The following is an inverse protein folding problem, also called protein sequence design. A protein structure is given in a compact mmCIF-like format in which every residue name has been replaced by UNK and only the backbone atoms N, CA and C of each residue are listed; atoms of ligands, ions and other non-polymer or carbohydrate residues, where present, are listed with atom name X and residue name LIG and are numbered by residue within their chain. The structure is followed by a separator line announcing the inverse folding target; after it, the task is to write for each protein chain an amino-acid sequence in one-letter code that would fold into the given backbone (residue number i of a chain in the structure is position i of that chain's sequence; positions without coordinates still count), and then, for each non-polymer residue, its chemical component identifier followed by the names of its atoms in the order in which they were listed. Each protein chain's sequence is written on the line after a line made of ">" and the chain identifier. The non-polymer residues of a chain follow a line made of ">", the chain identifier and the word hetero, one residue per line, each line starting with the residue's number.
data_IF_723252751904
#
_entry.id   IF_723252751904
#
_cell.length_a   1.000
_cell.length_b   1.000
_cell.length_c   1.000
_cell.angle_alpha   90.00
_cell.angle_beta   90.00
_cell.angle_gamma   90.00
#
_symmetry.space_group_name_H-M   'P 1'
#
loop_
_entity.id
_entity.type
_entity.pdbx_description
1 polymer ?
#
# COMPACT_ATOMS: atom_id res chain seq x y z
N UNK A 1 -3.89 -13.53 -20.33
CA UNK A 1 -2.86 -13.66 -19.80
C UNK A 1 -2.12 -12.37 -19.86
N UNK A 2 -2.16 -11.55 -18.64
CA UNK A 2 -1.33 -10.38 -19.14
C UNK A 2 -0.08 -10.49 -18.52
N UNK A 3 0.20 -11.68 -17.77
CA UNK A 3 2.14 -11.20 -17.39
C UNK A 3 2.39 -12.68 -18.09
N UNK A 4 2.18 -13.30 -19.29
CA UNK A 4 2.73 -15.01 -19.91
C UNK A 4 2.73 -15.45 -18.86
N UNK A 5 2.24 -15.82 -17.41
CA UNK A 5 2.58 -17.08 -16.72
C UNK A 5 1.52 -18.03 -16.24
N UNK A 6 1.30 -19.44 -16.02
CA UNK A 6 0.12 -20.36 -15.88
C UNK A 6 -0.60 -19.93 -14.54
N UNK A 7 -2.00 -20.45 -14.67
CA UNK A 7 -2.49 -20.21 -13.35
C UNK A 7 -1.81 -21.02 -12.11
N UNK A 8 -1.31 -22.30 -12.50
CA UNK A 8 -0.10 -23.10 -11.93
C UNK A 8 0.59 -22.68 -11.49
N UNK A 9 1.18 -22.08 -12.13
CA UNK A 9 2.34 -20.82 -11.76
C UNK A 9 2.17 -19.75 -10.85
N UNK A 10 1.18 -18.77 -10.93
CA UNK A 10 0.60 -17.98 -9.95
C UNK A 10 0.34 -18.60 -8.74
N UNK A 11 -0.56 -19.83 -8.95
CA UNK A 11 -1.07 -20.23 -7.28
C UNK A 11 0.28 -20.85 -6.72
N UNK A 12 1.72 -21.41 -7.55
CA UNK A 12 2.80 -21.22 -6.48
C UNK A 12 3.36 -20.08 -5.59
N UNK A 13 3.37 -18.98 -6.74
CA UNK A 13 4.25 -18.26 -6.19
C UNK A 13 3.24 -16.93 -5.11
N UNK A 14 1.73 -17.36 -5.15
CA UNK A 14 1.35 -17.30 -3.45
C UNK A 14 0.88 -18.06 -2.41
N UNK A 15 1.57 -19.28 -2.60
CA UNK A 15 1.60 -20.20 -1.77
C UNK A 15 2.96 -19.58 -1.25
N UNK A 16 3.79 -19.55 -1.94
CA UNK A 16 5.19 -19.21 -1.36
C UNK A 16 5.16 -18.03 -0.56
N UNK A 17 4.95 -16.66 -1.33
CA UNK A 17 4.58 -15.52 -0.44
C UNK A 17 3.89 -15.98 0.75
N UNK A 18 2.75 -16.81 1.00
CA UNK A 18 2.23 -16.51 2.27
C UNK A 18 2.77 -17.86 3.22
N UNK A 19 3.51 -18.95 2.60
CA UNK A 19 3.44 -19.88 3.55
C UNK A 19 5.13 -19.47 4.08
N UNK A 20 6.20 -19.44 3.12
CA UNK A 20 7.55 -18.86 3.30
C UNK A 20 7.88 -17.86 3.59
N UNK A 21 7.32 -16.86 3.19
CA UNK A 21 7.17 -15.47 3.28
C UNK A 21 6.85 -14.25 4.44
N UNK A 22 5.68 -14.89 4.53
CA UNK A 22 4.43 -15.15 5.79
C UNK A 22 4.05 -14.25 5.42
N UNK A 23 3.44 -13.59 4.29
CA UNK A 23 2.80 -12.78 3.79
C UNK A 23 1.29 -12.82 4.30
N UNK A 24 0.60 -11.84 4.71
CA UNK A 24 -0.58 -11.92 5.37
C UNK A 24 -1.77 -11.57 4.45
N UNK A 25 -1.58 -12.65 3.14
CA UNK A 25 -2.70 -12.85 1.84
C UNK A 25 -4.16 -13.23 2.18
N UNK A 26 -5.04 -13.02 1.96
CA UNK A 26 -6.32 -12.78 1.82
C UNK A 26 -6.70 -13.13 0.86
N UNK A 27 -7.77 -13.72 0.16
CA UNK A 27 -8.67 -14.12 -0.92
C UNK A 27 -10.19 -13.14 -0.94
N UNK A 28 -10.33 -12.23 -2.27
CA UNK A 28 -11.65 -11.89 -1.83
C UNK A 28 -12.27 -12.24 -3.01
N UNK A 29 -13.65 -13.10 -2.96
CA UNK A 29 -14.13 -13.78 -3.36
C UNK A 29 -14.66 -13.15 -4.78
N UNK A 30 -15.13 -11.66 -4.64
CA UNK A 30 -15.96 -10.72 -5.26
C UNK A 30 -14.81 -9.86 -6.12
N UNK A 31 -13.78 -9.74 -5.64
CA UNK A 31 -12.73 -9.34 -6.70
C UNK A 31 -11.87 -9.95 -7.06
N UNK A 32 -12.09 -11.45 -6.89
CA UNK A 32 -11.29 -12.63 -8.00
C UNK A 32 -9.75 -11.92 -7.28
N UNK A 33 -9.38 -11.91 -6.47
CA UNK A 33 -7.96 -11.54 -6.43
C UNK A 33 -7.27 -11.55 -4.59
N UNK A 34 -6.40 -11.78 -4.30
CA UNK A 34 -5.47 -11.70 -3.22
C UNK A 34 -5.29 -10.21 -2.93
N UNK A 35 -5.27 -10.08 -1.67
CA UNK A 35 -5.04 -8.54 -0.98
C UNK A 35 -4.16 -8.92 0.37
N UNK A 36 -3.34 -7.91 0.80
CA UNK A 36 -2.73 -7.78 2.41
C UNK A 36 -4.08 -7.98 3.17
N UNK A 37 -4.03 -8.65 4.31
CA UNK A 37 -5.09 -8.25 5.17
C UNK A 37 -4.16 -7.52 6.29
N UNK A 38 -2.87 -7.64 6.40
CA UNK A 38 -2.07 -6.02 6.87
C UNK A 38 -1.11 -5.95 6.41
N UNK A 39 -0.51 -5.13 7.12
CA UNK A 39 1.01 -4.18 6.61
C UNK A 39 2.34 -5.43 6.34
N UNK A 40 2.41 -5.73 5.20
CA UNK A 40 3.55 -6.28 5.12
C UNK A 40 5.06 -5.87 4.12
N UNK A 41 5.91 -6.11 4.53
CA UNK A 41 7.19 -5.78 3.93
C UNK A 41 7.86 -6.77 3.82
N UNK A 42 7.80 -7.47 2.25
CA UNK A 42 8.87 -8.17 1.83
C UNK A 42 10.63 -8.48 2.83
N UNK A 43 10.62 -9.29 2.76
CA UNK A 43 11.56 -9.57 3.97
C UNK A 43 12.91 -9.19 2.57
N UNK A 44 13.39 -7.76 2.55
CA UNK A 44 14.33 -8.04 2.30
C UNK A 44 15.76 -8.47 2.44
N UNK A 45 16.24 -9.45 1.71
CA UNK A 45 17.41 -9.93 1.62
C UNK A 45 18.15 -8.63 1.62
N UNK A 46 18.83 -8.51 2.61
CA UNK A 46 19.84 -7.46 3.12
C UNK A 46 20.94 -8.20 1.90
N UNK A 47 21.10 -7.43 0.54
CA UNK A 47 21.63 -7.95 -0.48
C UNK A 47 22.58 -7.28 0.01
N UNK A 48 23.86 -7.99 -0.15
CA UNK A 48 25.44 -7.45 -0.01
C UNK A 48 25.31 -6.56 -1.03
N UNK A 49 25.67 -4.92 -0.67
CA UNK A 49 25.62 -4.04 -1.38
C UNK A 49 26.06 -4.33 -2.99
N UNK A 50 26.71 -5.41 -3.87
CA UNK A 50 26.71 -5.71 -5.02
C UNK A 50 25.67 -6.06 -5.51
N UNK A 51 24.76 -6.98 -4.46
CA UNK A 51 23.43 -7.17 -5.91
C UNK A 51 22.36 -6.28 -6.13
N UNK A 52 22.46 -5.12 -5.23
CA UNK A 52 21.44 -4.25 -5.42
C UNK A 52 21.94 -3.26 -6.64
N UNK A 53 23.36 -3.49 -7.06
CA UNK A 53 23.92 -2.67 -8.00
C UNK A 53 23.50 -3.75 -9.56
N UNK A 54 23.65 -5.00 -9.09
CA UNK A 54 23.25 -6.06 -10.47
C UNK A 54 21.47 -5.81 -10.54
N UNK A 55 20.80 -5.78 -9.77
CA UNK A 55 19.62 -5.41 -9.97
C UNK A 55 19.33 -4.45 -10.92
N UNK A 56 19.63 -3.44 -9.83
CA UNK A 56 19.68 -2.32 -10.79
C UNK A 56 20.39 -2.31 -12.27
N UNK A 57 21.21 -2.60 -12.55
CA UNK A 57 21.58 -2.52 -14.03
C UNK A 57 21.03 -3.94 -14.91
N UNK A 58 20.65 -4.75 -14.23
CA UNK A 58 19.73 -5.97 -15.41
C UNK A 58 18.50 -5.58 -15.27
N UNK A 59 17.80 -4.50 -14.30
CA UNK A 59 16.48 -4.32 -14.59
C UNK A 59 16.54 -2.76 -15.21
N UNK A 60 17.27 -2.10 -15.78
CA UNK A 60 17.17 -1.20 -16.02
C UNK A 60 16.22 -0.11 -15.22
N UNK A 61 16.52 0.07 -13.74
CA UNK A 61 15.22 0.40 -12.97
C UNK A 61 15.54 2.07 -13.14
N UNK A 62 16.29 2.80 -13.30
CA UNK A 62 16.12 4.08 -13.75
C UNK A 62 15.04 4.61 -14.21
N UNK A 63 14.51 4.04 -14.82
CA UNK A 63 13.38 4.61 -15.63
C UNK A 63 11.74 5.09 -15.13
N UNK A 64 11.16 5.63 -15.16
CA UNK A 64 10.30 6.28 -14.36
C UNK A 64 8.88 4.92 -14.70
N UNK A 65 9.29 4.66 -16.11
CA UNK A 65 8.09 3.54 -16.40
C UNK A 65 8.48 1.81 -16.01
N UNK A 66 9.56 1.69 -15.52
CA UNK A 66 10.37 0.48 -15.02
C UNK A 66 9.84 -0.15 -13.74
N UNK A 67 9.59 1.05 -12.30
CA UNK A 67 9.27 1.39 -11.40
C UNK A 67 7.60 1.21 -11.72
N UNK A 68 6.85 1.74 -12.57
CA UNK A 68 5.65 1.93 -12.46
C UNK A 68 5.06 0.41 -12.72
N UNK A 69 6.05 -0.07 -13.95
CA UNK A 69 5.54 -1.63 -14.11
C UNK A 69 5.99 -2.50 -12.47
N UNK A 70 6.51 -2.72 -12.10
CA UNK A 70 6.91 -3.23 -10.64
C UNK A 70 6.50 -2.93 -9.89
N UNK A 71 5.87 -1.40 -9.49
CA UNK A 71 4.33 -1.39 -8.97
C UNK A 71 2.95 -2.12 -8.93
N UNK A 72 2.99 -1.89 -10.64
CA UNK A 72 1.66 -2.58 -10.80
C UNK A 72 1.70 -4.04 -11.30
N UNK A 73 2.96 -4.81 -10.45
CA UNK A 73 2.94 -6.30 -10.39
C UNK A 73 2.64 -6.89 -8.80
N UNK A 74 2.81 -5.67 -7.94
CA UNK A 74 2.33 -5.47 -6.53
C UNK A 74 0.97 -5.79 -6.35
N UNK A 75 0.85 -6.42 -5.54
CA UNK A 75 -0.81 -6.33 -5.03
C UNK A 75 -0.81 -5.40 -4.05
N UNK A 76 -1.89 -4.07 -4.07
CA UNK A 76 -2.09 -3.13 -3.89
C UNK A 76 -2.77 -3.56 -2.22
N UNK A 77 -2.58 -2.43 -1.22
CA UNK A 77 -3.17 -2.29 0.04
C UNK A 77 -4.45 -1.96 -0.53
N UNK A 78 -6.03 -2.22 0.04
CA UNK A 78 -6.80 -1.50 -0.27
C UNK A 78 -7.42 -1.08 1.54
N UNK A 79 -7.99 0.07 1.36
CA UNK A 79 -8.95 0.75 2.83
C UNK A 79 -10.32 1.39 1.94
N UNK A 80 -10.77 1.50 2.97
CA UNK A 80 -12.48 1.80 3.01
C UNK A 80 -12.24 3.42 3.71
N UNK A 81 -12.23 4.61 3.12
CA UNK A 81 -12.34 5.99 3.57
C UNK A 81 -13.28 6.43 3.53
N UNK A 82 -13.72 7.36 4.91
CA UNK A 82 -14.59 8.15 4.50
C UNK A 82 -14.13 9.40 4.39
N UNK A 83 -14.72 10.43 3.47
CA UNK A 83 -14.31 11.57 3.08
C UNK A 83 -15.57 12.51 2.91
N UNK A 84 -15.35 13.73 4.07
CA UNK A 84 -16.26 14.38 4.29
C UNK A 84 -17.15 15.32 3.08
N UNK A 85 -15.71 15.70 2.26
CA UNK A 85 -15.79 16.71 0.67
C UNK A 85 -15.02 16.60 0.01
N UNK A 86 -16.00 16.68 -1.38
CA UNK A 86 -15.40 16.67 -3.11
C UNK A 86 -13.96 17.58 -2.77
N UNK A 87 -13.65 18.22 -2.53
CA UNK A 87 -12.16 19.10 -2.42
C UNK A 87 -10.82 17.81 -1.97
N UNK A 88 -11.65 17.36 -1.05
CA UNK A 88 -10.70 16.15 -0.53
C UNK A 88 -10.66 14.83 -1.35
N UNK A 89 -12.08 14.13 -1.73
CA UNK A 89 -11.84 13.64 -2.44
C UNK A 89 -11.29 14.15 -3.60
N UNK A 90 -11.10 15.08 -4.57
CA UNK A 90 -10.35 15.39 -5.64
C UNK A 90 -8.43 14.78 -5.01
N UNK A 91 -8.17 15.19 -4.01
CA UNK A 91 -6.79 15.44 -3.61
C UNK A 91 -6.46 13.99 -3.50
N UNK A 92 -7.33 12.75 -2.73
CA UNK A 92 -7.38 11.85 -2.90
C UNK A 92 -7.72 10.61 -4.25
N UNK A 93 -8.44 11.30 -5.21
CA UNK A 93 -8.76 10.73 -6.66
C UNK A 93 -7.76 9.67 -6.73
N UNK A 94 -6.66 9.90 -7.10
CA UNK A 94 -5.78 8.77 -7.41
C UNK A 94 -5.65 7.47 -6.54
N UNK A 95 -6.18 7.49 -5.50
CA UNK A 95 -6.43 6.28 -4.81
C UNK A 95 -7.72 5.48 -4.73
N UNK A 96 -8.83 6.62 -5.35
CA UNK A 96 -9.75 5.97 -5.23
C UNK A 96 -10.33 5.09 -6.22
N UNK A 97 -10.33 4.01 -6.20
CA UNK A 97 -10.57 2.81 -6.91
C UNK A 97 -12.76 2.57 -7.63
N UNK A 98 -13.09 2.94 -6.12
CA UNK A 98 -14.80 2.89 -6.15
C UNK A 98 -15.69 3.37 -4.87
N UNK A 99 -16.61 3.35 -4.70
CA UNK A 99 -17.61 3.64 -3.63
C UNK A 99 -18.34 2.59 -3.11
N UNK A 100 -18.06 2.39 -1.63
CA UNK A 100 -18.54 1.47 -1.30
C UNK A 100 -20.15 1.75 -1.23
N UNK A 101 -19.88 3.39 0.04
CA UNK A 101 -21.16 3.52 0.36
C UNK A 101 -21.12 4.83 0.02
N UNK A 102 -22.27 5.86 0.29
CA UNK A 102 -22.52 7.56 0.47
C UNK A 102 -21.46 8.17 1.28
N UNK A 103 -19.93 8.60 1.07
CA UNK A 103 -19.17 8.92 1.15
C UNK A 103 -17.68 8.39 1.87
N UNK A 104 -18.37 7.03 1.45
CA UNK A 104 -17.18 5.80 2.36
C UNK A 104 -16.49 5.40 0.72
N UNK A 105 -15.29 5.54 0.45
CA UNK A 105 -14.37 5.69 -1.02
C UNK A 105 -13.33 4.18 -0.50
N UNK A 106 -13.10 3.19 -1.63
CA UNK A 106 -12.70 1.85 -1.59
C UNK A 106 -11.28 2.78 -2.48
N UNK A 107 -9.59 2.63 -1.40
CA UNK A 107 -8.98 3.56 -2.08
C UNK A 107 -8.05 2.36 -2.33
N UNK A 108 -6.91 1.95 -3.25
CA UNK A 108 -5.94 1.01 -3.05
C UNK A 108 -4.49 1.81 -3.78
N UNK A 109 -3.54 1.40 -2.61
CA UNK A 109 -2.16 2.08 -2.94
C UNK A 109 -1.12 1.17 -2.73
N UNK A 110 -0.10 1.49 -3.04
CA UNK A 110 1.09 0.71 -3.19
C UNK A 110 2.38 0.61 -2.16
N UNK A 111 1.71 1.91 -1.54
CA UNK A 111 2.91 2.39 -0.17
C UNK A 111 1.98 3.19 0.67
N UNK A 112 1.89 2.96 1.40
CA UNK A 112 0.77 3.05 2.97
C UNK A 112 1.73 4.78 3.29
N UNK A 113 3.18 4.58 3.32
CA UNK A 113 4.16 6.21 4.11
C UNK A 113 2.79 6.89 3.13
N UNK A 114 3.12 6.95 1.24
CA UNK A 114 2.80 7.93 0.45
C UNK A 114 0.95 8.35 1.01
N UNK A 115 -0.08 7.44 0.99
CA UNK A 115 -1.13 7.15 1.22
C UNK A 115 -1.45 8.07 2.60
N UNK A 116 -0.75 7.45 3.64
CA UNK A 116 -1.15 8.31 5.08
C UNK A 116 -0.48 9.69 4.59
N UNK A 117 1.03 10.28 3.78
CA UNK A 117 1.01 11.31 4.14
C UNK A 117 0.05 12.47 3.61
N UNK A 118 -0.89 11.82 2.39
CA UNK A 118 -2.23 13.17 1.34
C UNK A 118 -3.01 12.84 2.81
N UNK A 119 -2.85 11.84 3.50
CA UNK A 119 -4.20 11.79 4.74
C UNK A 119 -3.97 13.27 5.68
N UNK A 120 -2.49 12.66 6.14
CA UNK A 120 -2.22 13.91 7.02
C UNK A 120 -1.92 15.62 6.38
N UNK A 121 -1.83 15.39 4.88
CA UNK A 121 -1.76 16.74 4.93
C UNK A 121 -3.01 17.44 4.24
N UNK A 122 -4.00 16.59 4.86
CA UNK A 122 -5.54 17.00 4.07
C UNK A 122 -5.88 17.37 5.25
N UNK A 123 -6.61 19.41 4.55
CA UNK A 123 -7.20 19.65 5.85
C UNK A 123 -8.34 19.64 6.47
N UNK A 124 -9.19 18.27 5.93
CA UNK A 124 -10.45 17.46 6.20
C UNK A 124 -10.70 16.46 7.35
N UNK A 125 -11.88 16.42 7.52
CA UNK A 125 -11.69 15.06 8.56
C UNK A 125 -12.01 13.70 7.90
N UNK A 126 -10.80 13.04 7.61
CA UNK A 126 -10.06 11.54 6.51
C UNK A 126 -10.91 10.87 8.06
N UNK A 127 -11.15 10.02 7.74
CA UNK A 127 -11.57 8.97 8.85
C UNK A 127 -10.91 7.66 7.94
N UNK A 128 -10.39 6.80 8.06
CA UNK A 128 -9.75 5.61 7.62
C UNK A 128 -10.88 4.27 8.84
N UNK A 129 -11.98 3.74 7.68
CA UNK A 129 -12.68 2.72 8.18
C UNK A 129 -12.27 1.18 7.95
N UNK A 130 -11.63 1.22 7.14
CA UNK A 130 -10.83 -0.18 7.37
C UNK A 130 -9.44 -0.03 6.71
N UNK A 131 -8.30 -1.11 6.74
CA UNK A 131 -8.48 -2.11 7.69
C UNK A 131 -7.91 -0.99 8.89
N UNK A 132 -8.27 -1.68 9.86
CA UNK A 132 -7.79 -0.81 11.57
C UNK A 132 -6.73 -0.95 11.39
N UNK A 133 -5.78 -2.00 11.40
CA UNK A 133 -4.25 -1.85 11.52
C UNK A 133 -3.45 -0.56 10.45
N UNK A 134 -4.11 0.09 9.91
CA UNK A 134 -3.80 1.19 8.82
C UNK A 134 -3.88 2.49 9.55
N UNK A 135 -5.31 2.53 10.27
CA UNK A 135 -5.83 3.58 11.00
C UNK A 135 -4.96 3.47 12.47
N UNK A 136 -4.58 2.54 12.78
CA UNK A 136 -3.47 2.56 14.05
C UNK A 136 -2.22 2.99 13.87
N UNK A 137 -1.98 2.43 12.44
CA UNK A 137 -0.48 3.29 12.24
C UNK A 137 -0.28 4.57 12.04
N UNK A 138 -1.73 5.38 11.44
CA UNK A 138 -1.85 6.40 11.49
C UNK A 138 -2.02 7.11 12.85
N UNK A 139 -2.87 6.88 13.30
CA UNK A 139 -2.74 6.92 15.31
C UNK A 139 -1.36 7.16 16.22
N UNK A 140 -0.45 5.99 15.92
CA UNK A 140 0.87 6.03 16.06
C UNK A 140 1.48 6.85 15.39
N UNK A 141 1.37 7.43 14.50
CA UNK A 141 2.49 8.45 13.98
C UNK A 141 2.16 9.58 14.21
N UNK A 142 0.70 10.30 14.38
CA UNK A 142 0.63 11.46 15.06
C UNK A 142 0.93 11.65 16.06
N UNK A 143 0.92 10.46 17.30
CA UNK A 143 0.96 10.72 18.77
C UNK A 143 2.86 10.52 18.38
N UNK A 144 3.56 10.30 17.48
CA UNK A 144 5.42 10.07 17.59
C UNK A 144 5.26 11.94 17.39
N UNK A 145 4.43 12.35 16.66
CA UNK A 145 4.77 13.56 15.68
C UNK A 145 4.27 14.58 16.82
N UNK A 146 3.15 14.18 17.35
CA UNK A 146 2.40 15.26 18.86
C UNK A 146 3.79 15.23 19.82
N UNK A 147 4.38 14.33 20.31
CA UNK A 147 5.03 13.98 21.07
C UNK A 147 6.62 14.93 20.99
N UNK A 148 7.68 14.17 20.24
CA UNK A 148 8.53 14.97 19.72
C UNK A 148 8.82 16.91 19.15
N UNK A 149 7.34 17.17 19.39
CA UNK A 149 7.09 18.59 18.78
C UNK A 149 6.89 19.18 19.97
N UNK A 150 6.53 18.62 21.29
CA UNK A 150 5.73 19.45 22.58
C UNK A 150 6.73 19.48 23.29
N UNK A 151 7.83 17.94 22.93
CA UNK A 151 9.30 18.47 23.73
C UNK A 151 10.16 19.20 23.15
N UNK A 152 10.34 20.55 22.67
CA UNK A 152 10.89 21.12 21.72
C UNK A 152 9.90 22.71 22.07
N UNK A 153 9.85 22.97 23.20
CA UNK A 153 9.52 23.88 23.88
C UNK A 153 10.96 24.21 24.73
N UNK A 154 11.60 24.96 24.05
CA UNK A 154 12.79 26.14 24.44
C UNK A 154 11.97 26.82 25.68
#
# INVERSE_FOLDING_TARGET
>A
ERFGISHRQAQRDVEYLKNTLGAPLAYNAERRGFYYSAEYSLPTYTAVEGEIDYLEAVTGADTPAAKREILQMQIPYSAIVRIPDKLTRLELQQFIVGEESRGDYICEFHSVEMFLGVIFAAEADITILKPDWLRERLLRAAERVLKNNKETKL
#
